data_IF_756736000867
#
_entry.id   IF_756736000867
#
_cell.length_a   1.000
_cell.length_b   1.000
_cell.length_c   1.000
_cell.angle_alpha   90.00
_cell.angle_beta   90.00
_cell.angle_gamma   90.00
#
_symmetry.space_group_name_H-M   'P 1'
#
loop_
_entity.id
_entity.type
_entity.pdbx_description
1 polymer ?
#
# COMPACT_ATOMS: atom_id res chain seq x y z
N UNK A 1 42.73 14.94 49.19
CA UNK A 1 42.66 14.91 50.48
C UNK A 1 42.23 14.16 51.67
N UNK A 2 42.80 13.38 52.58
CA UNK A 2 41.74 12.97 54.17
C UNK A 2 40.51 12.10 54.20
N UNK A 3 40.20 10.92 54.35
CA UNK A 3 40.58 10.06 55.80
C UNK A 3 38.93 10.37 56.11
N UNK A 4 38.60 9.46 56.58
CA UNK A 4 39.24 8.12 57.50
C UNK A 4 37.55 6.73 57.17
N UNK A 5 38.11 5.59 57.31
CA UNK A 5 38.66 4.89 57.87
C UNK A 5 38.07 4.64 59.52
N UNK A 6 38.21 3.13 60.04
CA UNK A 6 37.83 2.69 61.34
C UNK A 6 36.83 1.15 60.65
N UNK A 7 37.30 0.19 60.57
CA UNK A 7 38.10 -0.79 61.84
C UNK A 7 37.35 -1.38 63.38
N UNK A 8 37.04 -2.62 63.26
CA UNK A 8 38.06 -3.55 63.89
C UNK A 8 37.67 -5.09 64.12
N UNK A 9 38.51 -5.70 64.04
CA UNK A 9 38.31 -6.88 64.38
C UNK A 9 38.46 -7.51 65.78
N UNK A 10 38.17 -8.91 65.76
CA UNK A 10 39.03 -9.79 66.92
C UNK A 10 37.66 -10.71 67.48
N UNK A 11 38.29 -11.96 68.17
CA UNK A 11 38.92 -12.71 67.87
C UNK A 11 38.44 -14.03 68.40
N UNK A 12 39.08 -15.05 68.32
CA UNK A 12 38.55 -16.60 68.71
C UNK A 12 39.00 -16.85 69.96
N UNK A 13 38.31 -17.94 71.00
CA UNK A 13 39.23 -18.68 71.68
C UNK A 13 37.81 -19.58 71.84
N UNK A 14 37.16 -20.79 72.20
CA UNK A 14 38.24 -22.38 72.08
C UNK A 14 38.39 -22.29 73.78
N UNK A 15 37.85 -24.28 73.83
CA UNK A 15 37.91 -24.76 75.18
C UNK A 15 36.89 -24.64 76.39
N UNK A 16 35.92 -25.27 76.75
CA UNK A 16 36.17 -26.63 77.93
C UNK A 16 35.49 -27.11 77.52
N UNK A 17 35.38 -28.93 77.71
CA UNK A 17 34.09 -30.03 77.68
C UNK A 17 34.25 -30.40 78.85
N UNK A 18 32.85 -30.64 79.04
CA UNK A 18 32.68 -31.88 80.62
C UNK A 18 31.65 -32.70 80.45
N UNK A 19 31.48 -33.73 80.15
CA UNK A 19 30.68 -34.74 80.14
C UNK A 19 29.85 -35.14 81.29
N UNK A 20 28.10 -35.16 81.41
CA UNK A 20 27.71 -36.52 81.83
C UNK A 20 26.09 -36.67 81.76
N UNK A 21 25.91 -37.64 81.04
CA UNK A 21 24.60 -38.10 81.67
C UNK A 21 23.27 -38.31 82.29
N UNK A 22 22.14 -37.98 81.87
CA UNK A 22 21.32 -38.69 81.52
C UNK A 22 20.09 -38.45 81.52
N UNK A 23 19.06 -38.90 80.61
CA UNK A 23 17.80 -39.12 80.54
C UNK A 23 16.35 -38.07 80.74
N UNK A 24 16.17 -37.66 79.52
CA UNK A 24 14.41 -38.11 79.55
C UNK A 24 13.60 -36.63 78.72
N UNK A 25 13.07 -37.02 77.85
CA UNK A 25 11.98 -36.82 77.24
C UNK A 25 11.69 -35.59 76.89
N UNK A 26 11.39 -35.32 75.13
CA UNK A 26 10.76 -34.89 74.20
C UNK A 26 10.67 -33.04 73.71
N UNK A 27 11.74 -32.98 73.18
CA UNK A 27 11.32 -31.90 71.82
C UNK A 27 10.02 -31.49 71.91
N UNK A 28 9.75 -29.80 71.63
CA UNK A 28 9.39 -28.88 70.30
C UNK A 28 9.95 -27.67 70.32
N UNK A 29 10.78 -27.98 69.05
CA UNK A 29 11.74 -27.20 68.45
C UNK A 29 10.81 -25.87 67.45
N UNK A 30 10.73 -24.60 68.42
CA UNK A 30 9.94 -23.58 67.29
C UNK A 30 11.25 -23.02 66.19
N UNK A 31 10.75 -24.27 65.02
CA UNK A 31 11.56 -23.33 63.47
C UNK A 31 10.63 -23.31 62.44
N UNK A 32 9.92 -21.90 62.45
CA UNK A 32 9.47 -21.29 61.68
C UNK A 32 10.50 -21.53 60.13
N UNK A 33 10.68 -22.50 59.17
CA UNK A 33 11.36 -22.17 58.16
C UNK A 33 10.00 -21.05 57.03
N UNK A 34 10.93 -20.66 56.33
CA UNK A 34 9.67 -19.78 55.39
C UNK A 34 9.23 -21.39 54.21
N UNK A 35 7.74 -20.85 54.05
CA UNK A 35 7.07 -21.61 53.49
C UNK A 35 7.59 -22.06 52.05
N UNK A 36 7.82 -23.22 51.57
CA UNK A 36 8.22 -23.64 50.58
C UNK A 36 6.78 -23.73 49.40
N UNK A 37 6.66 -23.07 48.42
CA UNK A 37 5.81 -23.15 47.22
C UNK A 37 5.73 -24.51 47.19
N UNK A 38 4.67 -25.10 46.97
CA UNK A 38 4.76 -26.92 46.12
C UNK A 38 4.79 -26.31 44.92
N UNK A 39 4.98 -27.44 44.01
CA UNK A 39 5.32 -28.02 42.91
C UNK A 39 4.11 -27.50 41.99
N UNK A 40 2.88 -27.79 42.61
CA UNK A 40 1.66 -27.60 42.07
C UNK A 40 1.58 -25.77 42.04
N UNK A 41 1.66 -25.05 43.18
CA UNK A 41 1.63 -23.68 42.76
C UNK A 41 2.88 -23.02 41.53
N UNK A 42 3.71 -23.71 41.37
CA UNK A 42 4.40 -23.51 40.45
C UNK A 42 4.29 -24.00 39.05
N UNK A 43 3.45 -24.88 38.76
CA UNK A 43 2.50 -25.33 37.54
C UNK A 43 1.53 -24.57 37.42
N UNK A 44 0.81 -24.00 38.29
CA UNK A 44 -0.21 -22.77 38.19
C UNK A 44 0.13 -21.60 37.95
N UNK A 45 0.93 -20.66 38.20
CA UNK A 45 2.06 -19.33 37.65
C UNK A 45 2.86 -19.40 36.89
N UNK A 46 3.19 -21.03 36.23
CA UNK A 46 4.01 -20.87 34.74
C UNK A 46 2.47 -21.55 33.88
N UNK A 47 1.58 -21.82 34.03
CA UNK A 47 0.44 -21.95 32.81
C UNK A 47 -0.05 -20.39 32.92
N UNK A 48 -0.26 -19.47 34.16
CA UNK A 48 -1.05 -18.22 34.00
C UNK A 48 0.19 -17.63 33.38
N UNK A 49 1.27 -17.64 33.38
CA UNK A 49 2.36 -16.90 32.87
C UNK A 49 2.72 -17.05 31.34
N UNK A 50 2.27 -18.57 30.88
CA UNK A 50 2.32 -18.59 29.48
C UNK A 50 0.94 -18.15 28.52
N UNK A 51 -0.34 -18.24 29.30
CA UNK A 51 -1.27 -17.55 28.71
C UNK A 51 -1.11 -16.15 28.40
N UNK A 52 -0.64 -14.94 29.59
CA UNK A 52 -0.23 -13.86 29.67
C UNK A 52 0.71 -13.55 28.49
N UNK A 53 1.28 -14.57 28.31
CA UNK A 53 2.98 -13.62 27.33
C UNK A 53 2.25 -14.13 25.85
N UNK A 54 1.21 -15.11 25.75
CA UNK A 54 0.24 -15.51 24.48
C UNK A 54 -0.54 -14.41 23.89
N UNK A 55 -1.32 -13.71 25.08
CA UNK A 55 -2.20 -12.96 25.02
C UNK A 55 -1.76 -11.45 24.98
N UNK A 56 -0.57 -11.59 25.25
CA UNK A 56 0.29 -10.03 24.99
C UNK A 56 0.31 -10.24 23.80
N UNK A 57 1.11 -11.01 23.29
CA UNK A 57 2.07 -11.32 21.42
C UNK A 57 0.52 -11.28 20.73
N UNK A 58 -0.28 -11.76 20.94
CA UNK A 58 -1.62 -11.47 20.09
C UNK A 58 -2.20 -10.10 19.92
N UNK A 59 -1.76 -9.35 20.83
CA UNK A 59 -2.58 -7.82 20.68
C UNK A 59 -1.74 -7.29 19.90
N UNK A 60 -0.33 -7.56 20.06
CA UNK A 60 0.81 -7.02 19.46
C UNK A 60 1.16 -7.03 17.63
N UNK A 61 0.58 -8.59 17.85
CA UNK A 61 0.25 -9.02 16.03
C UNK A 61 -1.25 -7.96 15.42
N UNK A 62 -2.20 -8.11 16.77
CA UNK A 62 -3.72 -7.34 15.86
C UNK A 62 -3.35 -6.27 16.17
N UNK A 63 -2.57 -4.69 16.38
CA UNK A 63 -2.21 -4.00 16.11
C UNK A 63 -1.17 -3.68 14.48
N UNK A 64 -0.61 -4.47 14.84
CA UNK A 64 0.45 -4.18 13.32
C UNK A 64 -0.80 -5.12 11.87
N UNK A 65 -1.34 -5.69 11.90
CA UNK A 65 -2.35 -5.96 10.99
C UNK A 65 -3.37 -4.71 11.07
N UNK A 66 -3.79 -4.42 11.79
CA UNK A 66 -5.12 -3.77 11.89
C UNK A 66 -3.86 -2.06 11.06
N UNK A 67 -2.51 -1.71 11.68
CA UNK A 67 -2.18 -0.48 10.64
C UNK A 67 -1.95 -1.07 9.43
N UNK A 68 -1.53 -2.17 8.83
CA UNK A 68 -1.52 -2.94 7.20
C UNK A 68 -2.83 -2.86 7.01
N UNK A 69 -4.25 -3.06 7.40
CA UNK A 69 -5.39 -2.81 6.90
C UNK A 69 -5.82 -1.47 6.88
N UNK A 70 -5.20 -0.77 7.80
CA UNK A 70 -5.52 0.83 7.23
C UNK A 70 -5.22 1.34 5.85
N UNK A 71 -4.30 0.96 5.79
CA UNK A 71 -3.27 1.25 4.80
C UNK A 71 -4.19 0.79 3.35
N UNK A 72 -4.11 -0.54 3.61
CA UNK A 72 -4.83 -1.39 2.24
C UNK A 72 -6.48 -0.56 1.99
N UNK A 73 -6.67 -0.01 2.85
CA UNK A 73 -8.44 -0.03 2.76
C UNK A 73 -7.67 1.68 1.54
N UNK A 74 -6.71 2.24 2.03
CA UNK A 74 -6.57 3.92 1.17
C UNK A 74 -5.87 3.34 -0.08
N UNK A 75 -5.47 2.36 -0.25
CA UNK A 75 -4.91 1.62 -1.85
C UNK A 75 -5.78 1.07 -2.30
N UNK A 76 -7.56 0.61 -1.83
CA UNK A 76 -8.41 -0.04 -2.21
C UNK A 76 -9.12 1.23 -2.50
N UNK A 77 -9.42 2.22 -2.04
CA UNK A 77 -9.86 3.72 -2.73
C UNK A 77 -9.17 4.19 -3.57
N UNK A 78 -8.13 3.60 -4.01
CA UNK A 78 -7.29 4.79 -5.17
C UNK A 78 -6.51 5.15 -5.16
N UNK A 79 -5.95 5.29 -3.27
CA UNK A 79 -4.97 6.54 -2.94
C UNK A 79 -3.52 5.30 -3.02
N UNK A 80 -2.79 5.32 -4.09
CA UNK A 80 -1.36 4.37 -4.19
C UNK A 80 -0.36 5.39 -3.69
N UNK A 81 -0.73 6.33 -3.27
CA UNK A 81 0.40 7.03 -2.48
C UNK A 81 0.90 6.88 -1.21
N UNK A 82 -0.49 6.32 -0.34
CA UNK A 82 -0.33 5.44 0.96
C UNK A 82 0.59 4.56 0.80
N UNK A 83 1.54 4.47 1.79
CA UNK A 83 2.82 3.52 2.18
C UNK A 83 2.77 2.88 3.52
N UNK A 84 3.36 1.89 3.45
CA UNK A 84 3.37 1.16 5.21
C UNK A 84 4.52 1.69 5.72
N UNK A 85 4.57 2.17 6.71
CA UNK A 85 5.27 2.19 7.49
C UNK A 85 6.08 1.14 8.17
N UNK A 86 6.57 0.30 6.95
CA UNK A 86 7.53 -0.93 7.64
C UNK A 86 8.46 -0.56 9.06
N UNK A 87 9.18 0.34 9.07
CA UNK A 87 9.99 0.47 10.66
C UNK A 87 9.33 0.48 11.86
N UNK A 88 7.66 1.08 11.85
CA UNK A 88 7.48 0.97 13.18
C UNK A 88 6.14 -0.25 13.60
N UNK A 89 6.64 -1.55 12.65
CA UNK A 89 6.77 -3.31 12.55
C UNK A 89 7.11 -3.70 13.30
N UNK A 90 6.96 -4.28 14.55
CA UNK A 90 8.03 -5.17 15.04
C UNK A 90 7.48 -6.50 15.53
N UNK A 91 6.83 -7.03 14.44
CA UNK A 91 6.34 -8.51 13.75
C UNK A 91 7.05 -8.60 12.39
N UNK A 92 8.56 -9.30 12.43
CA UNK A 92 9.24 -9.58 11.38
C UNK A 92 7.82 -10.39 10.16
N UNK A 93 7.07 -11.02 10.03
CA UNK A 93 5.99 -11.52 9.00
C UNK A 93 5.17 -10.96 8.45
N UNK A 94 4.40 -9.28 9.96
CA UNK A 94 3.86 -8.71 9.35
C UNK A 94 4.84 -7.42 8.47
N UNK A 95 5.89 -7.61 8.69
CA UNK A 95 6.85 -6.06 8.41
C UNK A 95 7.42 -6.81 7.13
N UNK A 96 7.39 -8.14 6.92
CA UNK A 96 7.26 -8.37 5.44
C UNK A 96 6.35 -8.39 4.34
N UNK A 97 4.80 -8.20 5.09
CA UNK A 97 3.83 -8.48 4.03
C UNK A 97 4.06 -6.49 4.05
N UNK A 98 4.36 -5.70 4.75
CA UNK A 98 4.71 -4.43 4.59
C UNK A 98 5.23 -4.21 3.77
N UNK A 99 6.40 -4.67 2.97
CA UNK A 99 7.56 -4.31 2.19
C UNK A 99 6.84 -5.05 0.92
N UNK A 100 6.38 -6.03 1.08
CA UNK A 100 5.07 -6.78 -0.74
C UNK A 100 4.46 -5.87 -0.78
N UNK A 101 3.56 -5.11 0.33
CA UNK A 101 2.70 -4.04 -0.16
C UNK A 101 2.90 -3.09 -0.49
N UNK A 102 4.10 -2.52 0.17
CA UNK A 102 4.58 -1.12 -0.73
C UNK A 102 5.35 -1.36 -2.11
N UNK A 103 5.86 -2.42 -2.48
CA UNK A 103 6.02 -2.86 -3.48
C UNK A 103 5.18 -3.07 -4.39
N UNK A 104 4.05 -4.11 -4.48
CA UNK A 104 2.82 -3.88 -5.05
C UNK A 104 2.43 -2.36 -5.41
N UNK A 105 1.97 -1.68 -4.57
CA UNK A 105 1.34 -0.48 -4.32
C UNK A 105 2.29 0.10 -5.45
N UNK A 106 3.67 0.57 -5.69
CA UNK A 106 4.60 1.01 -6.20
C UNK A 106 4.33 0.51 -7.49
N UNK A 107 3.98 -0.55 -8.17
CA UNK A 107 3.30 -1.15 -9.33
C UNK A 107 2.17 -0.62 -10.01
N UNK A 108 0.94 -0.39 -8.88
CA UNK A 108 -0.03 -0.06 -8.81
C UNK A 108 -0.36 1.41 -9.18
N UNK A 109 1.10 2.18 -8.84
CA UNK A 109 1.34 3.84 -8.54
C UNK A 109 1.43 4.00 -10.24
N UNK A 110 2.90 3.51 -10.49
CA UNK A 110 3.13 3.41 -11.89
C UNK A 110 2.21 3.19 -12.81
N UNK A 111 1.57 1.82 -13.07
CA UNK A 111 0.71 1.48 -13.61
C UNK A 111 -0.71 2.87 -13.93
N UNK A 112 -0.88 3.39 -12.79
CA UNK A 112 -2.15 4.33 -12.89
C UNK A 112 -1.50 5.59 -13.70
N UNK A 113 0.38 5.85 -13.51
CA UNK A 113 0.28 7.12 -13.76
C UNK A 113 0.47 6.88 -15.07
N UNK A 114 1.09 6.34 -16.20
CA UNK A 114 1.33 5.23 -17.56
C UNK A 114 -0.12 5.63 -18.30
N UNK A 115 -1.41 4.54 -17.55
CA UNK A 115 -3.13 4.83 -18.26
C UNK A 115 -2.94 6.08 -17.99
N UNK A 116 -2.67 6.56 -17.26
CA UNK A 116 -3.34 8.40 -17.08
C UNK A 116 -3.06 9.37 -18.02
N UNK A 117 -1.72 9.05 -18.17
CA UNK A 117 -0.78 10.06 -19.10
C UNK A 117 -0.96 9.16 -20.82
N UNK A 118 -1.50 8.07 -20.79
CA UNK A 118 -1.92 7.51 -22.57
C UNK A 118 -3.28 7.99 -22.44
N UNK A 119 -4.40 8.07 -21.39
CA UNK A 119 -5.42 8.46 -21.89
C UNK A 119 -5.86 10.04 -21.66
N UNK A 120 -5.00 10.70 -21.42
CA UNK A 120 -5.16 11.93 -21.67
C UNK A 120 -4.14 12.88 -22.99
N UNK A 121 -3.81 11.50 -23.61
CA UNK A 121 -3.60 11.46 -25.38
C UNK A 121 -4.10 11.92 -26.00
N UNK A 122 -5.21 10.27 -25.88
CA UNK A 122 -6.60 10.05 -26.15
C UNK A 122 -7.76 11.47 -26.07
N UNK A 123 -7.71 11.86 -24.73
CA UNK A 123 -8.67 12.93 -24.88
C UNK A 123 -8.14 14.13 -25.34
N UNK A 124 -6.85 14.49 -25.31
CA UNK A 124 -6.59 15.64 -26.21
C UNK A 124 -6.73 15.35 -27.83
N UNK A 125 -6.46 14.16 -28.45
CA UNK A 125 -6.92 13.70 -30.10
C UNK A 125 -8.62 14.17 -30.18
N UNK A 126 -9.16 13.30 -28.78
CA UNK A 126 -11.01 13.48 -29.37
C UNK A 126 -10.85 14.67 -29.71
N UNK A 127 -10.38 15.79 -28.41
CA UNK A 127 -11.55 17.16 -28.26
C UNK A 127 -10.91 17.96 -29.34
N UNK A 128 -9.25 17.99 -30.05
CA UNK A 128 -9.64 18.51 -30.95
C UNK A 128 -10.65 18.26 -32.10
N UNK A 129 -10.73 16.52 -32.34
CA UNK A 129 -11.62 15.93 -33.05
C UNK A 129 -12.97 16.66 -33.41
N UNK A 130 -13.40 16.53 -31.61
CA UNK A 130 -14.67 17.17 -31.44
C UNK A 130 -14.88 18.79 -31.84
N UNK A 131 -14.18 19.26 -32.47
CA UNK A 131 -13.49 20.72 -32.69
C UNK A 131 -13.40 20.70 -34.09
N UNK A 132 -13.56 20.12 -34.99
CA UNK A 132 -13.93 19.97 -36.33
C UNK A 132 -12.30 19.76 -36.75
N UNK A 133 -11.22 19.78 -36.23
CA UNK A 133 -9.71 19.27 -36.82
C UNK A 133 -9.85 17.28 -36.82
N UNK A 134 -10.00 16.64 -37.94
CA UNK A 134 -9.99 15.81 -38.01
C UNK A 134 -8.64 14.92 -38.89
N UNK A 135 -7.56 16.04 -39.03
CA UNK A 135 -6.50 15.26 -39.04
C UNK A 135 -5.06 14.88 -38.35
N UNK A 136 -5.98 15.25 -37.11
CA UNK A 136 -4.89 14.95 -35.71
C UNK A 136 -5.54 13.83 -35.66
N UNK A 137 -4.06 13.15 -34.81
CA UNK A 137 -3.50 11.23 -34.88
C UNK A 137 -3.15 11.61 -33.42
N UNK A 138 -3.61 10.72 -32.93
CA UNK A 138 -3.03 10.09 -31.75
C UNK A 138 -1.45 9.20 -31.94
N UNK A 139 -0.47 9.69 -31.36
CA UNK A 139 1.11 9.67 -31.39
C UNK A 139 0.90 8.28 -30.03
N UNK A 140 0.36 7.21 -31.18
CA UNK A 140 0.58 6.30 -30.04
C UNK A 140 1.95 5.24 -29.69
N UNK A 141 3.13 5.71 -30.42
CA UNK A 141 4.81 5.68 -30.10
C UNK A 141 4.64 6.32 -28.20
N UNK A 142 3.91 7.16 -27.91
CA UNK A 142 4.23 7.71 -26.46
C UNK A 142 3.62 7.06 -25.69
N UNK A 143 2.92 6.07 -25.99
CA UNK A 143 1.97 5.53 -24.99
C UNK A 143 2.74 3.76 -24.77
N UNK A 144 2.88 3.83 -23.39
CA UNK A 144 3.70 2.55 -22.83
C UNK A 144 2.62 1.75 -22.47
N UNK A 145 1.35 1.68 -21.84
CA UNK A 145 0.35 0.60 -22.18
C UNK A 145 -0.38 -0.02 -23.15
N UNK A 146 0.04 -1.02 -23.56
CA UNK A 146 -0.52 -1.86 -24.50
C UNK A 146 -2.35 -1.64 -24.54
N UNK A 147 -2.73 -1.88 -24.16
CA UNK A 147 -4.45 -1.42 -23.62
C UNK A 147 -4.83 0.03 -24.35
N UNK A 148 -4.00 0.79 -24.03
CA UNK A 148 -4.54 2.14 -24.28
C UNK A 148 -3.61 2.43 -25.68
N UNK A 149 -2.75 1.79 -25.88
CA UNK A 149 -1.93 1.81 -26.95
C UNK A 149 -2.98 1.51 -28.43
N UNK A 150 -3.31 -0.08 -28.21
CA UNK A 150 -4.70 -0.46 -29.02
C UNK A 150 -5.62 0.51 -29.31
N UNK A 151 -6.14 1.07 -28.25
CA UNK A 151 -7.45 2.24 -28.59
C UNK A 151 -7.25 3.64 -28.94
N UNK A 152 -5.60 3.78 -28.73
CA UNK A 152 -4.82 4.88 -29.33
C UNK A 152 -5.15 4.32 -31.17
N UNK A 153 -4.68 3.50 -31.46
CA UNK A 153 -4.80 2.96 -32.93
C UNK A 153 -5.65 2.46 -33.74
N UNK A 154 -7.10 2.27 -33.08
CA UNK A 154 -8.38 1.99 -33.05
C UNK A 154 -8.81 3.70 -33.75
N UNK A 155 -8.36 4.54 -32.40
CA UNK A 155 -9.17 6.08 -32.99
C UNK A 155 -8.64 6.58 -34.38
N UNK A 156 -6.85 6.42 -34.54
CA UNK A 156 -6.43 6.56 -35.79
C UNK A 156 -7.26 5.87 -36.63
N UNK A 157 -7.14 4.79 -36.76
CA UNK A 157 -8.56 4.25 -37.93
C UNK A 157 -9.53 5.00 -37.97
N UNK A 158 -10.29 5.31 -37.09
CA UNK A 158 -11.51 5.58 -37.04
C UNK A 158 -11.47 6.89 -37.95
N UNK A 159 -10.19 8.16 -37.56
CA UNK A 159 -10.34 8.98 -37.59
C UNK A 159 -9.97 9.07 -39.49
N UNK A 160 -9.06 8.13 -40.26
CA UNK A 160 -8.82 7.98 -41.65
C UNK A 160 -10.27 7.72 -42.43
N UNK A 161 -11.10 6.77 -41.63
CA UNK A 161 -12.71 6.40 -42.30
C UNK A 161 -13.35 7.76 -42.24
N UNK A 162 -13.32 8.63 -41.16
CA UNK A 162 -13.87 10.06 -41.28
C UNK A 162 -13.33 11.09 -41.97
N UNK A 163 -12.16 10.83 -42.04
CA UNK A 163 -11.73 12.06 -43.11
C UNK A 163 -11.84 12.08 -44.98
N UNK A 164 -11.35 10.50 -44.95
CA UNK A 164 -12.15 10.07 -46.44
C UNK A 164 -13.36 10.05 -46.34
N UNK A 165 -14.11 10.01 -45.91
CA UNK A 165 -16.09 10.34 -45.91
C UNK A 165 -16.15 11.46 -46.24
N UNK A 166 -15.63 12.66 -45.23
CA UNK A 166 -15.24 13.94 -45.47
C UNK A 166 -15.16 14.61 -46.78
N UNK A 167 -13.77 13.99 -47.40
CA UNK A 167 -12.98 14.89 -48.40
C UNK A 167 -14.42 13.92 -49.70
N UNK A 168 -15.06 12.77 -49.75
CA UNK A 168 -15.78 12.63 -50.27
C UNK A 168 -17.03 13.59 -50.35
N UNK A 169 -17.67 13.60 -49.11
CA UNK A 169 -18.26 14.19 -49.14
C UNK A 169 -18.57 16.16 -49.94
N UNK A 170 -17.28 16.48 -49.30
CA UNK A 170 -16.93 17.64 -50.08
C UNK A 170 -16.49 17.85 -51.58
N UNK A 171 -16.48 16.90 -51.80
CA UNK A 171 -15.91 16.57 -53.45
C UNK A 171 -17.19 16.61 -54.39
N UNK A 172 -18.21 15.60 -53.81
CA UNK A 172 -19.90 15.65 -54.15
C UNK A 172 -20.65 16.99 -54.11
N UNK A 173 -20.01 17.47 -52.99
CA UNK A 173 -21.30 19.01 -53.06
C UNK A 173 -20.27 20.18 -53.71
N UNK A 174 -18.81 20.65 -53.92
CA UNK A 174 -18.13 20.94 -54.90
C UNK A 174 -19.14 20.58 -56.10
N UNK A 175 -19.01 19.58 -56.93
CA UNK A 175 -19.38 19.14 -58.33
C UNK A 175 -20.96 19.54 -58.36
N UNK A 176 -21.68 19.40 -57.20
CA UNK A 176 -22.96 19.88 -57.25
C UNK A 176 -23.50 21.45 -57.17
N UNK A 177 -22.07 22.06 -56.41
CA UNK A 177 -22.27 23.79 -56.91
C UNK A 177 -21.77 24.39 -57.88
N UNK A 178 -21.20 23.31 -58.60
CA UNK A 178 -20.35 23.90 -59.88
C UNK A 178 -21.01 23.42 -61.01
N UNK A 179 -22.09 22.72 -60.94
CA UNK A 179 -23.22 22.29 -62.06
C UNK A 179 -24.40 22.88 -61.64
N UNK A 180 -24.83 23.36 -60.10
CA UNK A 180 -25.66 24.99 -60.23
C UNK A 180 -25.25 26.29 -60.87
N UNK A 181 -24.34 26.45 -60.71
CA UNK A 181 -23.51 27.58 -61.25
C UNK A 181 -23.51 27.96 -62.73
N UNK A 182 -23.52 26.84 -63.52
CA UNK A 182 -23.06 26.21 -64.48
C UNK A 182 -24.92 26.08 -65.41
N UNK A 183 -25.33 26.49 -64.73
CA UNK A 183 -26.93 26.02 -65.18
C UNK A 183 -27.96 27.62 -65.41
N UNK A 184 -27.89 27.64 -66.70
CA UNK A 184 -28.33 29.31 -67.24
C UNK A 184 -29.68 29.38 -66.26
N UNK A 185 -30.04 30.85 -65.26
CA UNK A 185 -31.08 31.09 -64.75
C UNK A 185 -31.85 31.58 -65.77
N UNK A 186 -33.33 31.40 -65.48
CA UNK A 186 -34.62 31.81 -65.99
C UNK A 186 -34.07 33.15 -66.87
N UNK A 187 -33.95 33.90 -65.97
CA UNK A 187 -33.89 35.48 -66.63
C UNK A 187 -32.59 35.63 -67.60
N UNK A 188 -31.31 34.96 -67.38
CA UNK A 188 -30.71 34.60 -68.64
C UNK A 188 -30.82 33.75 -70.01
N UNK A 189 -31.48 32.99 -69.53
CA UNK A 189 -32.34 32.33 -71.04
C UNK A 189 -33.25 33.52 -71.32
N UNK A 190 -34.15 33.81 -70.60
CA UNK A 190 -34.46 35.00 -71.19
C UNK A 190 -34.36 36.42 -72.37
N UNK A 191 -33.07 36.88 -71.59
CA UNK A 191 -32.10 38.21 -72.04
C UNK A 191 -31.42 37.47 -73.61
N UNK A 192 -31.59 36.30 -73.63
CA UNK A 192 -30.45 35.64 -74.77
C UNK A 192 -31.64 35.33 -76.07
N UNK A 193 -33.14 36.12 -75.78
CA UNK A 193 -33.72 35.49 -76.98
C UNK A 193 -34.38 37.10 -77.58
N UNK A 194 -33.95 37.74 -77.10
CA UNK A 194 -34.82 39.42 -77.55
C UNK A 194 -33.37 40.38 -77.82
#
# INVERSE_FOLDING_TARGET
MAKKKGEKKGRKKFFEREESDKRGESIEGKDKAPASETNEQLGEKMDKKSDKKAATEKRKLDVEINRISNILAKIATGNYKAKVDVDAIDVPEVKMLGEDINDAVKVLENNTYEIQKGVNKLSNTLAKVASGDYDVRVDVNEIDVPEVKMLGEDINIALDVISETLEKMLEDAGEKVDYLNRVPTPIMVLMNVV
#
